data_IF_859415114641
#
_entry.id   IF_859415114641
#
_cell.length_a   1.000
_cell.length_b   1.000
_cell.length_c   1.000
_cell.angle_alpha   90.00
_cell.angle_beta   90.00
_cell.angle_gamma   90.00
#
_symmetry.space_group_name_H-M   'P 1'
#
loop_
_entity.id
_entity.type
_entity.pdbx_description
1 polymer ?
#
# COMPACT_ATOMS: atom_id res chain seq x y z
N UNK A 1 40.01 -23.44 -25.76
CA UNK A 1 39.06 -22.91 -24.55
C UNK A 1 37.72 -21.85 -24.85
N UNK A 2 36.83 -22.02 -25.21
CA UNK A 2 36.14 -20.54 -25.39
C UNK A 2 36.11 -19.66 -23.65
N UNK A 3 36.67 -18.67 -23.90
CA UNK A 3 36.85 -17.89 -22.63
C UNK A 3 35.39 -17.57 -21.94
N UNK A 4 35.15 -17.16 -21.17
CA UNK A 4 34.14 -17.02 -19.63
C UNK A 4 33.77 -15.78 -20.68
N UNK A 5 32.37 -15.55 -20.87
CA UNK A 5 31.67 -14.23 -21.75
C UNK A 5 31.37 -13.76 -20.50
N UNK A 6 30.66 -12.01 -20.26
CA UNK A 6 29.98 -11.49 -19.60
C UNK A 6 28.50 -11.45 -20.47
N UNK A 7 27.34 -11.90 -19.66
CA UNK A 7 25.81 -12.07 -20.20
C UNK A 7 25.03 -11.37 -20.05
N UNK A 8 24.90 -10.01 -19.90
CA UNK A 8 23.73 -8.72 -19.64
C UNK A 8 22.70 -8.93 -20.17
N UNK A 9 21.41 -9.32 -18.87
CA UNK A 9 19.98 -9.22 -19.19
C UNK A 9 19.57 -8.57 -18.46
N UNK A 10 18.29 -7.99 -19.32
CA UNK A 10 16.95 -7.08 -18.39
C UNK A 10 15.74 -8.13 -18.76
N UNK A 11 15.86 -9.48 -19.16
CA UNK A 11 14.73 -10.07 -19.40
C UNK A 11 14.95 -11.38 -19.16
N UNK A 12 13.85 -12.21 -18.69
CA UNK A 12 14.24 -13.65 -18.46
C UNK A 12 14.32 -14.10 -20.11
N UNK A 13 13.19 -14.11 -20.97
CA UNK A 13 13.98 -14.29 -22.52
C UNK A 13 15.41 -14.21 -22.68
N UNK A 14 15.71 -12.71 -22.53
CA UNK A 14 17.20 -12.41 -23.14
C UNK A 14 18.15 -13.91 -22.04
N UNK A 15 18.14 -14.09 -21.02
CA UNK A 15 18.97 -15.16 -20.25
C UNK A 15 18.65 -16.35 -20.66
N UNK A 16 17.32 -16.98 -21.22
CA UNK A 16 17.39 -17.92 -21.59
C UNK A 16 17.87 -17.98 -23.18
N UNK A 17 17.92 -17.23 -24.06
CA UNK A 17 18.77 -17.50 -25.18
C UNK A 17 20.14 -17.02 -24.99
N UNK A 18 20.47 -16.40 -24.09
CA UNK A 18 22.24 -16.64 -24.06
C UNK A 18 22.65 -17.67 -24.02
N UNK A 19 22.13 -18.51 -23.34
CA UNK A 19 22.48 -20.04 -23.14
C UNK A 19 24.07 -20.73 -22.28
N UNK A 20 23.60 -19.63 -21.22
CA UNK A 20 24.27 -19.72 -20.07
C UNK A 20 25.49 -20.74 -19.57
N UNK A 21 26.39 -20.54 -19.41
CA UNK A 21 27.66 -21.78 -19.18
C UNK A 21 28.08 -21.69 -17.70
N UNK A 22 29.09 -22.43 -17.73
CA UNK A 22 29.72 -22.75 -16.03
C UNK A 22 30.83 -21.57 -16.72
N UNK A 23 31.15 -21.00 -15.35
CA UNK A 23 32.11 -20.06 -16.09
C UNK A 23 31.37 -18.40 -16.08
N UNK A 24 30.61 -18.27 -16.63
CA UNK A 24 30.13 -17.16 -17.43
C UNK A 24 30.00 -16.04 -16.31
N UNK A 25 30.18 -14.44 -16.66
CA UNK A 25 29.80 -13.86 -15.55
C UNK A 25 28.31 -13.32 -16.32
N UNK A 26 27.54 -13.24 -15.27
CA UNK A 26 25.99 -12.54 -15.51
C UNK A 26 25.83 -11.22 -14.71
N UNK A 27 25.27 -10.12 -15.56
CA UNK A 27 24.74 -9.14 -15.03
C UNK A 27 23.78 -8.73 -15.24
N UNK A 28 22.19 -9.06 -14.42
CA UNK A 28 21.21 -9.48 -14.76
C UNK A 28 20.54 -7.74 -13.95
N UNK A 29 19.55 -7.66 -14.58
CA UNK A 29 18.54 -6.53 -13.66
C UNK A 29 17.21 -6.18 -14.52
N UNK A 30 16.26 -6.79 -13.63
CA UNK A 30 14.73 -7.19 -13.76
C UNK A 30 13.96 -7.02 -12.73
N UNK A 31 12.52 -6.89 -13.22
CA UNK A 31 11.56 -7.39 -11.20
C UNK A 31 11.22 -8.07 -11.83
N UNK A 32 11.23 -9.37 -10.43
CA UNK A 32 10.21 -10.21 -10.40
C UNK A 32 9.41 -10.05 -9.06
N UNK A 33 8.92 -11.40 -8.65
CA UNK A 33 7.82 -11.39 -8.28
C UNK A 33 8.64 -11.74 -6.58
N UNK A 34 7.96 -10.89 -5.40
CA UNK A 34 8.68 -11.17 -4.03
C UNK A 34 8.12 -12.83 -3.76
N UNK A 35 9.07 -13.30 -3.14
CA UNK A 35 8.15 -14.58 -2.94
C UNK A 35 8.43 -14.49 -0.87
N UNK A 36 7.77 -14.86 -0.35
CA UNK A 36 7.96 -15.37 1.21
C UNK A 36 8.62 -16.80 1.38
N UNK A 37 9.48 -16.79 1.82
CA UNK A 37 9.75 -18.35 2.13
C UNK A 37 9.11 -18.81 3.65
N UNK A 38 7.86 -19.22 3.29
CA UNK A 38 6.79 -20.02 4.72
C UNK A 38 7.77 -21.91 4.84
N UNK A 39 9.11 -21.33 5.27
CA UNK A 39 9.50 -23.01 5.44
C UNK A 39 9.24 -23.78 6.61
N UNK A 40 8.28 -23.14 7.32
CA UNK A 40 7.34 -23.86 8.03
C UNK A 40 6.12 -23.03 7.87
N UNK A 41 4.97 -24.17 8.15
CA UNK A 41 3.40 -22.87 8.49
C UNK A 41 3.50 -22.06 8.84
N UNK A 42 3.12 -21.27 8.22
CA UNK A 42 2.54 -20.05 8.05
C UNK A 42 1.26 -19.97 9.09
N UNK A 43 1.70 -20.22 10.16
CA UNK A 43 0.75 -19.07 11.33
C UNK A 43 0.80 -18.20 11.42
N UNK A 44 -0.52 -17.52 10.66
CA UNK A 44 -0.63 -16.07 11.44
C UNK A 44 -0.68 -15.33 12.68
N UNK A 45 0.34 -16.04 13.51
CA UNK A 45 1.03 -15.53 14.73
C UNK A 45 2.59 -15.55 14.53
N UNK A 46 3.13 -14.84 13.38
CA UNK A 46 3.92 -14.04 13.56
C UNK A 46 4.13 -12.84 15.18
N UNK A 47 4.40 -12.87 15.37
CA UNK A 47 4.70 -11.76 17.23
C UNK A 47 4.85 -10.42 16.52
N UNK A 48 4.64 -10.41 15.53
CA UNK A 48 5.00 -8.66 14.67
C UNK A 48 3.94 -8.60 13.83
N UNK A 49 2.70 -7.38 13.95
CA UNK A 49 2.22 -7.00 13.11
C UNK A 49 2.78 -5.76 11.49
N UNK A 50 3.72 -6.10 12.11
CA UNK A 50 4.28 -5.39 11.22
C UNK A 50 5.77 -5.75 10.75
N UNK A 51 5.91 -6.93 9.60
CA UNK A 51 6.81 -6.91 9.25
C UNK A 51 6.80 -6.50 7.39
N UNK A 52 6.55 -5.15 6.62
CA UNK A 52 5.84 -5.08 5.45
C UNK A 52 7.37 -5.17 5.15
N UNK A 53 7.22 -6.00 3.65
CA UNK A 53 7.97 -6.52 2.96
C UNK A 53 9.38 -7.57 3.18
N UNK A 54 8.70 -8.89 3.90
CA UNK A 54 9.86 -9.77 3.38
C UNK A 54 10.04 -9.90 2.49
N UNK A 55 10.58 -9.84 1.45
CA UNK A 55 10.94 -10.59 0.56
C UNK A 55 12.11 -11.42 0.23
N UNK A 56 12.60 -12.29 0.99
CA UNK A 56 13.78 -13.05 1.01
C UNK A 56 13.92 -13.61 0.09
N UNK A 57 12.86 -14.13 -1.09
CA UNK A 57 13.90 -14.27 -2.18
C UNK A 57 12.67 -13.67 -3.67
N UNK A 58 13.17 -13.44 -4.26
CA UNK A 58 12.85 -12.65 -5.70
C UNK A 58 12.53 -13.98 -6.80
N UNK A 59 11.75 -14.32 -7.21
CA UNK A 59 11.29 -14.60 -8.54
C UNK A 59 11.09 -14.28 -9.68
N UNK A 60 12.33 -14.63 -10.45
CA UNK A 60 12.21 -13.64 -11.65
C UNK A 60 11.71 -14.31 -12.81
N UNK A 61 10.33 -13.98 -13.37
CA UNK A 61 9.85 -14.59 -14.41
C UNK A 61 8.82 -13.61 -15.36
N UNK A 62 8.54 -14.34 -16.61
CA UNK A 62 7.18 -13.70 -17.35
C UNK A 62 6.03 -13.97 -17.03
N UNK A 63 5.59 -14.56 -15.63
CA UNK A 63 4.18 -14.47 -15.25
C UNK A 63 3.48 -13.14 -15.20
N UNK A 64 2.07 -13.21 -15.55
CA UNK A 64 1.08 -12.21 -15.51
C UNK A 64 0.95 -12.04 -13.98
N UNK A 65 1.37 -10.33 -13.44
CA UNK A 65 1.05 -10.70 -11.75
C UNK A 65 -0.63 -10.79 -11.46
N UNK A 66 -0.09 -11.20 -10.06
CA UNK A 66 -1.71 -11.35 -9.85
C UNK A 66 -2.48 -10.13 -9.45
N UNK A 67 -3.70 -10.51 -10.14
CA UNK A 67 -4.69 -9.01 -9.84
C UNK A 67 -4.54 -9.33 -8.02
N UNK A 68 -4.34 -7.30 -7.79
CA UNK A 68 -4.48 -7.45 -6.17
C UNK A 68 -5.60 -8.01 -5.86
N UNK A 69 -5.38 -8.57 -4.30
CA UNK A 69 -6.66 -8.98 -3.72
C UNK A 69 -7.90 -7.83 -3.21
N UNK A 70 -8.59 -8.33 -3.86
CA UNK A 70 -10.17 -7.57 -3.55
C UNK A 70 -10.62 -8.17 -2.24
N UNK A 71 -10.49 -6.21 -1.25
CA UNK A 71 -10.83 -6.89 0.30
C UNK A 71 -11.81 -5.68 0.52
N UNK A 72 -12.85 -5.90 0.68
CA UNK A 72 -13.63 -4.53 1.10
C UNK A 72 -13.29 -4.01 2.18
N UNK A 73 -12.87 -4.45 3.38
CA UNK A 73 -12.05 -3.75 4.00
C UNK A 73 -11.15 -2.86 3.90
N UNK A 74 -10.03 -3.64 3.01
CA UNK A 74 -8.89 -2.34 2.53
C UNK A 74 -9.66 -1.62 2.00
N UNK A 75 -10.40 -1.54 1.09
CA UNK A 75 -10.92 -0.91 0.38
C UNK A 75 -11.99 0.66 1.13
N UNK A 76 -12.58 0.31 2.12
CA UNK A 76 -13.01 0.51 3.15
C UNK A 76 -11.76 1.67 4.05
N UNK A 77 -10.60 1.33 4.55
CA UNK A 77 -9.37 1.44 5.17
C UNK A 77 -9.35 2.69 4.31
N UNK A 78 -8.61 2.33 3.15
CA UNK A 78 -8.68 3.32 1.76
C UNK A 78 -9.29 4.79 1.70
N UNK A 79 -10.43 4.21 2.05
CA UNK A 79 -11.77 5.51 1.90
C UNK A 79 -11.55 6.47 2.65
N UNK A 80 -11.01 5.75 3.64
CA UNK A 80 -11.11 6.36 5.51
C UNK A 80 -9.82 7.35 5.08
N UNK A 81 -8.70 6.64 4.66
CA UNK A 81 -7.13 7.07 4.84
C UNK A 81 -7.54 8.48 3.79
N UNK A 82 -7.91 8.21 2.81
CA UNK A 82 -8.02 9.30 1.86
C UNK A 82 -9.08 10.42 2.64
N UNK A 83 -10.28 10.22 2.89
CA UNK A 83 -11.08 11.48 3.26
C UNK A 83 -10.45 11.97 4.62
N UNK A 84 -9.91 11.21 5.52
CA UNK A 84 -8.46 12.12 6.89
C UNK A 84 -7.79 12.80 5.88
N UNK A 85 -7.07 12.22 5.17
CA UNK A 85 -6.15 13.30 4.31
C UNK A 85 -6.25 14.55 3.56
N UNK A 86 -7.62 14.34 2.93
CA UNK A 86 -8.37 15.42 2.35
C UNK A 86 -8.28 16.28 3.30
N UNK A 87 -9.51 16.53 4.34
CA UNK A 87 -9.73 17.01 5.59
C UNK A 87 -8.35 17.69 6.01
N UNK A 88 -7.83 17.22 6.67
CA UNK A 88 -6.54 17.66 6.70
C UNK A 88 -5.25 18.74 5.95
N UNK A 89 -5.42 18.02 4.37
CA UNK A 89 -4.54 19.32 3.11
C UNK A 89 -5.81 19.38 2.66
N UNK A 90 -6.79 20.07 2.74
CA UNK A 90 -8.14 20.06 2.03
C UNK A 90 -7.02 21.09 0.67
N UNK A 91 -7.58 21.19 -0.72
CA UNK A 91 -7.18 21.68 -1.82
C UNK A 91 -8.07 23.17 -2.18
N UNK A 92 -7.34 23.68 -2.86
CA UNK A 92 -8.65 24.98 -3.29
C UNK A 92 -9.79 24.74 -4.34
N UNK A 93 -9.36 23.65 -4.87
CA UNK A 93 -10.85 22.60 -5.27
C UNK A 93 -11.99 22.11 -4.63
N UNK A 94 -11.48 22.48 -2.88
CA UNK A 94 -11.96 21.26 -2.75
C UNK A 94 -13.47 22.29 -1.72
N UNK A 95 -14.87 21.92 -2.43
CA UNK A 95 -15.60 22.39 -1.72
C UNK A 95 -15.68 22.71 -0.22
N UNK A 96 -15.56 23.63 0.40
CA UNK A 96 -15.40 23.34 1.77
C UNK A 96 -16.54 24.43 2.31
N UNK A 97 -17.35 23.79 2.91
CA UNK A 97 -18.47 24.39 3.47
C UNK A 97 -18.22 25.63 4.33
N UNK A 98 -17.29 25.82 4.50
CA UNK A 98 -17.04 26.88 5.16
C UNK A 98 -15.91 28.23 4.55
N UNK A 99 -16.33 29.61 5.14
CA UNK A 99 -16.06 30.69 4.48
C UNK A 99 -14.09 30.41 4.05
N UNK A 100 -14.17 31.34 3.43
CA UNK A 100 -12.28 31.25 3.03
C UNK A 100 -11.90 31.89 4.16
N UNK A 101 -12.63 33.10 4.59
CA UNK A 101 -12.14 33.90 6.27
C UNK A 101 -11.89 33.51 7.47
N UNK A 102 -13.07 32.65 7.18
CA UNK A 102 -13.25 31.34 8.86
C UNK A 102 -11.60 30.37 8.96
N UNK A 103 -11.64 29.86 7.63
CA UNK A 103 -10.17 28.61 7.29
C UNK A 103 -9.02 29.83 7.67
N UNK A 104 -8.78 31.03 7.01
CA UNK A 104 -7.26 31.37 7.17
C UNK A 104 -7.43 32.33 8.77
N UNK A 105 -8.58 32.10 9.36
CA UNK A 105 -8.12 32.64 10.82
C UNK A 105 -7.52 31.55 11.59
N UNK A 106 -8.49 30.36 11.49
CA UNK A 106 -8.07 29.00 12.19
C UNK A 106 -7.03 28.57 11.63
N UNK A 107 -6.26 28.90 10.37
CA UNK A 107 -4.80 28.11 10.24
C UNK A 107 -4.45 29.30 10.39
N UNK A 108 -4.35 30.45 11.07
CA UNK A 108 -3.39 31.10 11.24
C UNK A 108 -3.42 31.31 13.06
N UNK A 109 -4.17 29.98 13.95
CA UNK A 109 -4.03 29.64 14.66
C UNK A 109 -3.40 28.57 15.07
N UNK A 110 -3.03 28.13 14.00
CA UNK A 110 -2.14 27.04 14.39
C UNK A 110 -3.39 25.30 14.45
N UNK A 111 -4.51 25.76 14.22
CA UNK A 111 -5.65 24.67 14.08
C UNK A 111 -5.78 24.48 12.36
N UNK A 112 -6.72 23.16 12.87
CA UNK A 112 -7.02 22.47 11.44
C UNK A 112 -8.18 22.62 11.38
N UNK A 113 -8.75 23.12 10.86
CA UNK A 113 -10.99 23.23 10.66
C UNK A 113 -10.99 21.60 9.90
N UNK A 114 -11.50 20.40 10.19
CA UNK A 114 -11.93 18.91 9.47
C UNK A 114 -13.52 19.89 9.48
N UNK A 115 -13.82 20.13 8.37
CA UNK A 115 -15.07 20.44 7.31
C UNK A 115 -16.11 19.23 7.29
N UNK A 116 -15.74 18.24 7.06
CA UNK A 116 -17.43 16.97 7.19
C UNK A 116 -16.78 15.50 8.57
N UNK A 117 -16.41 16.61 9.99
CA UNK A 117 -16.18 15.31 10.63
C UNK A 117 -16.89 14.25 10.77
N UNK A 118 -17.97 14.27 10.15
CA UNK A 118 -19.01 13.26 10.51
C UNK A 118 -18.99 12.10 9.04
N UNK A 119 -18.49 12.62 7.72
CA UNK A 119 -17.86 11.58 6.78
C UNK A 119 -16.47 10.60 7.36
N UNK A 120 -15.42 11.46 8.18
CA UNK A 120 -14.47 10.72 8.91
C UNK A 120 -15.23 9.48 9.49
N UNK A 121 -15.91 10.09 10.66
CA UNK A 121 -17.01 9.08 11.53
C UNK A 121 -17.54 7.97 10.89
N UNK A 122 -18.33 8.35 10.19
CA UNK A 122 -19.11 7.09 9.20
C UNK A 122 -18.16 6.27 8.54
N UNK A 123 -17.23 6.94 7.60
CA UNK A 123 -16.05 5.92 7.59
C UNK A 123 -15.05 5.24 8.24
N UNK A 124 -14.95 5.17 9.35
CA UNK A 124 -14.42 4.62 10.45
C UNK A 124 -15.44 3.52 11.08
N UNK A 125 -16.41 3.93 11.39
CA UNK A 125 -17.82 2.60 11.54
C UNK A 125 -17.98 1.87 10.27
N UNK A 126 -17.60 2.09 9.12
CA UNK A 126 -17.29 1.03 8.26
C UNK A 126 -16.46 0.22 8.52
N UNK A 127 -15.57 0.14 9.17
CA UNK A 127 -14.66 -0.50 9.16
C UNK A 127 -14.53 -1.64 10.61
N UNK A 128 -16.02 -1.31 11.15
CA UNK A 128 -16.57 -2.32 12.38
C UNK A 128 -16.45 -3.64 11.39
N UNK A 129 -15.93 -4.61 12.32
CA UNK A 129 -16.73 -6.26 11.61
C UNK A 129 -18.16 -6.74 12.02
N UNK A 130 -18.27 -5.80 12.71
CA UNK A 130 -19.85 -6.02 14.00
C UNK A 130 -20.52 -4.38 14.06
N UNK A 131 -21.53 -4.05 14.07
CA UNK A 131 -22.28 -3.29 14.81
C UNK A 131 -22.15 -2.55 16.03
N UNK A 132 -21.54 -3.88 17.16
CA UNK A 132 -21.89 -3.93 17.78
C UNK A 132 -20.04 -3.95 18.32
N UNK A 133 -19.39 -3.84 17.95
CA UNK A 133 -17.97 -3.56 18.10
C UNK A 133 -17.32 -2.50 18.16
N UNK A 134 -18.72 -1.45 17.25
CA UNK A 134 -18.04 0.03 17.49
C UNK A 134 -19.03 0.62 18.61
N UNK A 135 -19.39 0.34 19.44
CA UNK A 135 -19.59 1.55 20.93
C UNK A 135 -19.30 2.76 20.60
N UNK A 136 -18.90 3.41 19.79
CA UNK A 136 -18.89 4.81 20.45
C UNK A 136 -18.61 5.71 19.16
N UNK A 137 -19.42 5.54 17.95
CA UNK A 137 -19.34 6.63 17.14
C UNK A 137 -20.84 7.43 17.05
N UNK A 138 -21.96 7.15 18.11
CA UNK A 138 -23.42 7.57 18.32
C UNK A 138 -23.10 9.00 18.89
N UNK A 139 -22.08 9.48 19.81
CA UNK A 139 -22.17 10.48 20.31
C UNK A 139 -21.11 11.80 20.00
N UNK A 140 -20.25 11.36 18.24
CA UNK A 140 -19.88 12.86 17.77
C UNK A 140 -20.71 13.12 16.73
N UNK A 141 -21.94 12.45 16.07
CA UNK A 141 -22.83 13.16 15.17
C UNK A 141 -24.08 14.16 15.92
N UNK A 142 -23.76 14.97 17.26
CA UNK A 142 -24.34 15.84 17.45
C UNK A 142 -24.45 16.96 17.20
#
# INVERSE_FOLDING_TARGET
>A
MKGAQTIEATTVKQLEKAGVRVGDTLHLSGKGMCNIHSGATWSGQSNSPFMPFDCSQIIWNDAPALPLPESDLVNKAMALSQAVNRQLHPKPEDDSRVSASLRSAIQKSGMVLLDDFGDIVLKTADLCAAEDECVRSEKCAG
#
